data_IF_315022440972
#
_entry.id   IF_315022440972
#
_cell.length_a   1.000
_cell.length_b   1.000
_cell.length_c   1.000
_cell.angle_alpha   90.00
_cell.angle_beta   90.00
_cell.angle_gamma   90.00
#
_symmetry.space_group_name_H-M   'P 1'
#
loop_
_entity.id
_entity.type
_entity.pdbx_description
1 polymer ?
#
# COMPACT_ATOMS: atom_id res chain seq x y z
N UNK A 1 -27.91 11.80 -1.68
CA UNK A 1 -29.66 12.10 -1.78
C UNK A 1 -29.73 11.84 -3.17
N UNK A 2 -29.44 10.31 -3.36
CA UNK A 2 -29.98 9.39 -4.35
C UNK A 2 -31.32 9.69 -5.00
N UNK A 3 -32.14 9.93 -3.82
CA UNK A 3 -33.78 9.70 -3.94
C UNK A 3 -34.24 10.93 -4.89
N UNK A 4 -33.32 12.46 -4.85
CA UNK A 4 -33.38 13.51 -5.71
C UNK A 4 -33.68 13.30 -6.93
N UNK A 5 -34.07 12.27 -7.54
CA UNK A 5 -34.18 12.09 -9.45
C UNK A 5 -33.80 12.77 -10.17
N UNK A 6 -34.89 13.91 -9.88
CA UNK A 6 -35.08 14.76 -10.95
C UNK A 6 -34.58 16.33 -11.14
N UNK A 7 -33.47 16.36 -9.35
CA UNK A 7 -32.88 17.44 -9.78
C UNK A 7 -31.58 16.66 -9.37
N UNK A 8 -31.25 16.16 -10.02
CA UNK A 8 -29.91 14.82 -10.65
C UNK A 8 -29.03 15.78 -11.62
N UNK A 9 -27.98 16.83 -10.69
CA UNK A 9 -26.96 17.65 -11.67
C UNK A 9 -25.61 16.35 -12.02
N UNK A 10 -25.26 15.01 -11.60
CA UNK A 10 -24.55 14.59 -11.52
C UNK A 10 -24.81 13.17 -11.57
N UNK A 11 -24.41 12.92 -12.94
CA UNK A 11 -24.59 11.08 -13.23
C UNK A 11 -23.57 10.46 -12.71
N UNK A 12 -24.60 8.62 -12.43
CA UNK A 12 -24.24 7.64 -11.98
C UNK A 12 -22.56 7.53 -12.26
N UNK A 13 -21.98 7.22 -13.40
CA UNK A 13 -20.88 6.94 -14.58
C UNK A 13 -20.50 8.34 -14.16
N UNK A 14 -20.47 9.63 -14.17
CA UNK A 14 -19.30 10.32 -13.94
C UNK A 14 -18.84 10.28 -12.31
N UNK A 15 -19.77 9.96 -11.65
CA UNK A 15 -19.38 10.02 -10.18
C UNK A 15 -18.71 8.38 -10.16
N UNK A 16 -18.66 7.28 -10.50
CA UNK A 16 -17.83 6.34 -10.52
C UNK A 16 -16.71 6.59 -11.46
N UNK A 17 -16.30 7.37 -12.46
CA UNK A 17 -14.98 7.52 -12.99
C UNK A 17 -14.46 8.80 -12.40
N UNK A 18 -14.89 9.69 -11.63
CA UNK A 18 -14.09 10.53 -10.30
C UNK A 18 -13.48 9.33 -9.42
N UNK A 19 -14.19 8.50 -9.03
CA UNK A 19 -13.51 7.53 -7.70
C UNK A 19 -12.46 6.58 -8.41
N UNK A 20 -12.72 6.33 -9.74
CA UNK A 20 -11.48 5.48 -10.16
C UNK A 20 -10.26 6.72 -10.58
N UNK A 21 -10.47 7.99 -11.08
CA UNK A 21 -9.43 8.60 -10.77
C UNK A 21 -8.81 9.17 -9.96
N UNK A 22 -9.26 9.37 -8.40
CA UNK A 22 -9.23 9.57 -7.10
C UNK A 22 -8.43 8.06 -6.05
N UNK A 23 -8.75 7.03 -7.24
CA UNK A 23 -8.68 5.83 -6.18
C UNK A 23 -9.28 5.17 -5.28
N UNK A 24 -10.72 5.54 -4.95
CA UNK A 24 -11.55 5.52 -3.95
C UNK A 24 -12.32 5.04 -4.18
N UNK A 25 -13.63 4.13 -3.06
CA UNK A 25 -15.01 3.84 -3.91
C UNK A 25 -15.73 4.65 -3.71
N UNK A 26 -17.08 4.45 -4.41
CA UNK A 26 -18.08 4.95 -5.31
C UNK A 26 -19.64 4.30 -4.81
N UNK A 27 -20.38 5.23 -3.93
CA UNK A 27 -21.84 5.03 -3.52
C UNK A 27 -22.84 5.54 -3.15
N UNK A 28 -24.10 5.54 -4.33
CA UNK A 28 -25.06 6.84 -3.94
C UNK A 28 -25.91 5.98 -2.65
N UNK A 29 -25.99 7.23 -2.07
CA UNK A 29 -26.83 7.07 -0.88
C UNK A 29 -28.28 8.07 -1.00
N UNK A 30 -28.99 7.15 -0.08
CA UNK A 30 -30.36 8.36 0.28
C UNK A 30 -30.67 8.06 1.87
N UNK A 31 -30.22 9.23 2.55
CA UNK A 31 -30.52 8.76 4.11
C UNK A 31 -31.99 9.37 4.39
N UNK A 32 -32.96 9.55 3.19
CA UNK A 32 -34.58 9.91 4.08
C UNK A 32 -35.21 8.49 3.42
N UNK A 33 -34.49 7.74 2.12
CA UNK A 33 -34.92 6.74 1.99
C UNK A 33 -34.28 5.37 2.16
N UNK A 34 -34.00 5.42 3.47
CA UNK A 34 -32.51 4.34 4.18
C UNK A 34 -31.63 4.04 2.93
N UNK A 35 -31.88 4.81 1.50
CA UNK A 35 -30.82 3.67 0.65
C UNK A 35 -29.51 3.45 0.99
N UNK A 36 -29.28 2.37 0.55
CA UNK A 36 -27.45 1.94 0.77
C UNK A 36 -26.49 2.40 2.06
N UNK A 37 -27.32 2.81 2.63
CA UNK A 37 -26.94 3.69 4.22
C UNK A 37 -26.19 2.77 5.00
N UNK A 38 -26.58 1.39 4.85
CA UNK A 38 -25.90 0.33 5.78
C UNK A 38 -25.12 -0.41 4.97
N UNK A 39 -25.07 -0.17 3.74
CA UNK A 39 -24.11 -0.94 2.40
C UNK A 39 -22.81 -0.09 2.83
N UNK A 40 -22.42 1.26 3.07
CA UNK A 40 -21.52 2.42 3.06
C UNK A 40 -21.06 2.08 3.91
N UNK A 41 -21.60 1.98 5.43
CA UNK A 41 -20.99 1.85 7.21
C UNK A 41 -20.52 0.65 7.05
N UNK A 42 -21.05 -0.69 6.39
CA UNK A 42 -20.25 -1.72 6.55
C UNK A 42 -19.18 -1.97 5.33
N UNK A 43 -19.57 -1.41 4.45
CA UNK A 43 -18.11 -1.13 3.07
C UNK A 43 -16.85 -0.33 3.97
N UNK A 44 -17.52 0.77 4.39
CA UNK A 44 -16.12 1.43 5.42
C UNK A 44 -15.22 1.04 6.20
N UNK A 45 -15.83 0.25 6.96
CA UNK A 45 -15.33 -0.86 8.24
C UNK A 45 -14.78 -2.13 7.75
N UNK A 46 -15.31 -2.68 6.39
CA UNK A 46 -14.83 -3.69 5.80
C UNK A 46 -13.42 -3.29 5.03
N UNK A 47 -13.26 -2.27 4.35
CA UNK A 47 -12.49 -1.36 3.90
C UNK A 47 -11.17 -0.96 4.98
N UNK A 48 -11.59 -0.64 6.22
CA UNK A 48 -10.18 -0.10 7.37
C UNK A 48 -9.68 -1.95 7.52
N UNK A 49 -10.23 -2.76 7.67
CA UNK A 49 -9.83 -3.22 8.51
C UNK A 49 -8.89 -4.43 7.17
N UNK A 50 -9.37 -4.79 6.00
CA UNK A 50 -8.10 -4.68 4.99
C UNK A 50 -6.98 -4.13 4.74
N UNK A 51 -7.03 -2.99 4.73
CA UNK A 51 -6.10 -1.74 5.03
C UNK A 51 -5.51 -2.11 6.43
N UNK A 52 -5.55 -2.35 7.48
CA UNK A 52 -4.75 -2.65 8.75
C UNK A 52 -4.12 -4.16 8.23
N UNK A 53 -4.74 -5.61 8.08
CA UNK A 53 -4.44 -6.56 8.13
C UNK A 53 -3.55 -7.05 7.02
N UNK A 54 -3.17 -5.95 5.55
CA UNK A 54 -2.43 -5.52 5.32
C UNK A 54 -1.32 -4.99 5.79
N UNK A 55 -1.31 -3.98 6.46
CA UNK A 55 -0.53 -3.32 6.88
C UNK A 55 0.64 -4.71 8.05
N UNK A 56 -0.35 -5.09 8.59
CA UNK A 56 0.24 -6.07 9.77
C UNK A 56 0.55 -7.88 9.07
N UNK A 57 0.10 -7.93 7.89
CA UNK A 57 0.56 -9.15 7.49
C UNK A 57 1.71 -8.67 6.50
N UNK A 58 2.18 -7.41 6.46
CA UNK A 58 3.24 -7.08 5.69
C UNK A 58 4.61 -6.92 6.62
N UNK A 59 4.26 -6.31 7.99
CA UNK A 59 4.84 -6.55 8.98
C UNK A 59 5.29 -7.37 9.70
N UNK A 60 4.54 -8.35 10.00
CA UNK A 60 5.00 -9.83 10.40
C UNK A 60 5.75 -10.27 9.28
N UNK A 61 5.45 -10.37 7.75
CA UNK A 61 6.31 -10.75 6.88
C UNK A 61 7.80 -10.20 7.21
N UNK A 62 7.79 -8.95 7.08
CA UNK A 62 9.40 -7.87 7.36
C UNK A 62 9.87 -8.26 8.72
N UNK A 63 9.26 -8.53 9.76
CA UNK A 63 9.81 -9.35 10.58
C UNK A 63 10.31 -10.53 10.98
N UNK A 64 9.42 -11.49 9.89
CA UNK A 64 9.90 -12.56 9.56
C UNK A 64 11.55 -12.72 8.40
N UNK A 65 11.41 -11.64 8.06
CA UNK A 65 12.80 -12.16 7.25
C UNK A 65 13.68 -10.76 7.71
N UNK A 66 13.52 -10.13 9.16
CA UNK A 66 14.93 -9.51 9.89
C UNK A 66 15.24 -10.54 10.74
N UNK A 67 14.63 -11.78 11.26
CA UNK A 67 14.38 -12.75 12.21
C UNK A 67 15.65 -14.10 11.88
N UNK A 68 15.38 -13.72 10.39
CA UNK A 68 15.94 -15.13 9.56
C UNK A 68 17.16 -14.65 8.40
N UNK A 69 18.01 -14.00 9.05
CA UNK A 69 19.56 -13.30 8.09
C UNK A 69 20.38 -15.00 8.41
N UNK A 70 20.39 -15.31 7.15
CA UNK A 70 20.95 -16.61 6.71
C UNK A 70 22.52 -16.44 7.28
N UNK A 71 23.29 -17.73 7.79
CA UNK A 71 24.14 -17.27 7.80
C UNK A 71 24.93 -17.02 6.65
N UNK A 72 24.96 -17.56 5.64
CA UNK A 72 25.32 -16.72 4.44
C UNK A 72 25.16 -15.72 3.74
N UNK A 73 24.32 -14.74 4.19
CA UNK A 73 23.98 -13.65 4.26
C UNK A 73 24.63 -12.68 5.26
N UNK A 74 25.12 -13.11 6.21
CA UNK A 74 25.67 -12.76 7.29
C UNK A 74 27.35 -12.60 6.82
N UNK A 75 27.95 -13.42 6.59
CA UNK A 75 29.39 -13.90 5.30
C UNK A 75 29.27 -13.17 5.32
N UNK A 76 28.45 -13.07 3.93
CA UNK A 76 28.83 -11.71 2.94
C UNK A 76 28.42 -10.62 3.31
N UNK A 77 27.69 -9.97 4.34
CA UNK A 77 27.89 -8.84 5.19
C UNK A 77 29.48 -8.40 5.31
N UNK A 78 30.02 -9.37 6.23
CA UNK A 78 31.40 -9.48 6.88
C UNK A 78 32.37 -9.40 5.98
N UNK A 79 32.19 -10.26 4.86
CA UNK A 79 33.33 -9.95 3.67
C UNK A 79 33.61 -8.77 2.82
N UNK A 80 32.29 -7.89 2.87
CA UNK A 80 31.58 -6.85 2.48
C UNK A 80 33.01 -5.61 3.40
N UNK A 81 32.51 -6.02 4.46
CA UNK A 81 33.31 -5.07 5.62
C UNK A 81 34.89 -5.16 5.34
N UNK A 82 35.05 -5.98 4.77
CA UNK A 82 36.47 -6.68 4.94
C UNK A 82 36.87 -5.57 3.44
N UNK A 83 36.96 -6.63 2.46
CA UNK A 83 36.90 -5.43 1.30
C UNK A 83 37.13 -4.34 1.03
N UNK A 84 35.96 -3.77 1.78
CA UNK A 84 35.77 -2.29 2.19
C UNK A 84 36.73 -1.75 2.86
N UNK A 85 37.29 -2.61 3.97
CA UNK A 85 38.73 -1.80 4.50
C UNK A 85 40.17 -1.75 3.61
N UNK A 86 40.12 -2.91 2.99
CA UNK A 86 40.94 -3.07 2.59
C UNK A 86 41.27 -2.13 0.89
N UNK A 87 40.41 -2.12 0.19
CA UNK A 87 40.39 -1.16 -0.77
C UNK A 87 39.76 0.63 -0.08
N UNK A 88 40.80 1.60 0.56
CA UNK A 88 40.66 2.83 0.50
C UNK A 88 40.33 3.47 -0.23
N UNK A 89 40.32 3.28 -1.82
CA UNK A 89 40.12 3.43 -3.38
C UNK A 89 37.99 3.43 -3.63
N UNK A 90 37.64 2.12 -3.24
CA UNK A 90 36.36 1.61 -3.08
C UNK A 90 35.35 2.18 -2.70
N UNK A 91 36.05 2.46 -0.98
CA UNK A 91 35.15 3.00 0.04
C UNK A 91 34.26 4.10 -0.34
N UNK A 92 34.90 5.19 -1.37
CA UNK A 92 33.90 5.74 -2.00
C UNK A 92 32.94 5.66 -2.41
N UNK A 93 32.68 4.51 -3.18
CA UNK A 93 32.17 4.03 -4.45
C UNK A 93 31.15 2.74 -4.02
N UNK A 94 30.89 2.41 -2.94
CA UNK A 94 30.46 1.57 -2.20
C UNK A 94 28.96 2.50 -1.64
N UNK A 95 29.09 3.61 -1.21
CA UNK A 95 28.02 4.72 -0.98
C UNK A 95 26.98 4.89 -2.09
N UNK A 96 27.61 4.28 -3.48
CA UNK A 96 26.29 4.52 -4.43
C UNK A 96 25.99 3.62 -5.18
N UNK A 97 24.78 2.57 -5.32
CA UNK A 97 24.13 1.81 -5.86
C UNK A 97 23.27 1.35 -4.75
N UNK A 98 22.06 0.96 -4.77
CA UNK A 98 20.62 0.66 -5.68
C UNK A 98 19.61 1.16 -5.45
N UNK A 99 18.99 2.50 -5.65
CA UNK A 99 17.64 2.49 -5.87
C UNK A 99 17.13 1.54 -6.98
N UNK A 100 17.42 0.15 -7.05
CA UNK A 100 16.91 -0.82 -7.64
C UNK A 100 16.23 -2.02 -7.06
N UNK A 101 14.80 -1.54 -6.14
CA UNK A 101 14.04 -2.91 -5.49
C UNK A 101 12.66 -1.98 -5.73
N UNK A 102 12.43 -1.64 -7.21
CA UNK A 102 10.96 -1.67 -8.06
C UNK A 102 10.42 -2.68 -8.67
N UNK A 103 10.73 -3.55 -7.92
CA UNK A 103 10.07 -5.02 -8.52
C UNK A 103 8.81 -5.26 -8.09
N UNK A 104 7.56 -4.35 -7.93
CA UNK A 104 6.16 -4.41 -7.74
C UNK A 104 6.12 -5.84 -8.85
N UNK A 105 5.36 -6.37 -8.37
CA UNK A 105 4.59 -8.13 -8.88
C UNK A 105 3.90 -7.86 -8.14
#
# INVERSE_FOLDING_TARGET
KSDLVRSREVSVDEGRACAVVFDCKFIETSAALHHNVQALFEGVVRQIRLRRDSKEANARRQAGTRRRESLGKKAKRFLGRIVARNSRKMAFRAKSKSCHDLSVL
#
